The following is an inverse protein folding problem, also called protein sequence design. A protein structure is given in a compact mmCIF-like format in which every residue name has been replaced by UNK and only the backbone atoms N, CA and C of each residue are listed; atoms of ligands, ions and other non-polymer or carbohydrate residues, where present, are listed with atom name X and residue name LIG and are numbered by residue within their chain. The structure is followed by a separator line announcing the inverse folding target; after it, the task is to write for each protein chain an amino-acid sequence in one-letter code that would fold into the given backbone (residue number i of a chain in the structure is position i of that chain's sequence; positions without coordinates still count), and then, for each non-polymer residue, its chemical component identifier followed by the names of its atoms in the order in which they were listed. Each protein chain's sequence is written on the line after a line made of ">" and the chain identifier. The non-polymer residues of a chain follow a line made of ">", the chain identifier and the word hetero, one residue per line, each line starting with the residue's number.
data_IF_461424140810
#
_entry.id   IF_461424140810
#
_cell.length_a   1.000
_cell.length_b   1.000
_cell.length_c   1.000
_cell.angle_alpha   90.00
_cell.angle_beta   90.00
_cell.angle_gamma   90.00
#
_symmetry.space_group_name_H-M   'P 1'
#
loop_
_entity.id
_entity.type
_entity.pdbx_description
1 polymer ?
#
# COMPACT_ATOMS: atom_id res chain seq x y z
N UNK A 1 -28.63 15.51 -7.77
CA UNK A 1 -27.15 14.97 -8.28
C UNK A 1 -26.11 15.09 -7.54
N UNK A 2 -25.35 14.20 -6.86
CA UNK A 2 -23.99 14.56 -5.94
C UNK A 2 -22.81 14.70 -6.92
N UNK A 3 -22.07 15.73 -6.42
CA UNK A 3 -21.29 16.15 -7.05
C UNK A 3 -19.78 15.24 -7.04
N UNK A 4 -18.82 15.42 -8.03
CA UNK A 4 -17.90 14.85 -8.06
C UNK A 4 -17.00 15.32 -7.10
N UNK A 5 -16.46 14.52 -5.95
CA UNK A 5 -15.48 15.39 -4.73
C UNK A 5 -13.84 15.39 -5.27
N UNK A 6 -13.33 16.00 -5.09
CA UNK A 6 -12.01 16.63 -5.48
C UNK A 6 -10.78 15.15 -5.05
N UNK A 7 -11.46 14.33 -3.95
CA UNK A 7 -10.52 12.93 -3.79
C UNK A 7 -10.50 12.17 -4.90
N UNK A 8 -11.79 12.11 -5.49
CA UNK A 8 -11.90 11.18 -6.38
C UNK A 8 -11.29 11.66 -7.92
N UNK A 9 -11.36 12.92 -8.00
CA UNK A 9 -10.29 13.42 -9.34
C UNK A 9 -8.81 13.04 -9.01
N UNK A 10 -8.43 13.35 -8.04
CA UNK A 10 -6.91 13.38 -6.57
C UNK A 10 -6.77 11.73 -7.23
N UNK A 11 -7.80 10.70 -6.76
CA UNK A 11 -7.41 9.36 -7.07
C UNK A 11 -6.88 8.81 -8.60
N UNK A 12 -8.16 9.40 -9.29
CA UNK A 12 -7.95 9.00 -10.63
C UNK A 12 -6.49 9.34 -11.32
N UNK A 13 -6.18 10.72 -11.41
CA UNK A 13 -4.41 11.12 -11.86
C UNK A 13 -3.71 10.03 -10.91
N UNK A 14 -4.01 10.12 -9.58
CA UNK A 14 -2.74 8.83 -9.38
C UNK A 14 -2.56 8.06 -9.79
N UNK A 15 -3.71 7.41 -9.82
CA UNK A 15 -4.05 6.19 -10.92
C UNK A 15 -3.30 5.97 -12.16
N UNK A 16 -3.35 6.93 -12.84
CA UNK A 16 -3.21 7.38 -14.03
C UNK A 16 -1.62 7.91 -13.99
N UNK A 17 -0.82 8.11 -13.52
CA UNK A 17 0.39 8.42 -13.12
C UNK A 17 0.67 6.76 -12.99
N UNK A 18 0.52 6.16 -12.16
CA UNK A 18 1.44 4.58 -11.61
C UNK A 18 1.38 3.84 -12.70
N UNK A 19 0.18 3.70 -14.02
CA UNK A 19 0.29 3.36 -15.09
C UNK A 19 1.01 3.48 -16.07
N UNK A 20 1.37 5.44 -16.55
CA UNK A 20 1.80 5.65 -17.15
C UNK A 20 3.63 5.15 -16.86
N UNK A 21 4.09 5.66 -15.34
CA UNK A 21 5.23 5.25 -14.98
C UNK A 21 5.42 3.77 -14.93
N UNK A 22 4.41 2.84 -14.94
CA UNK A 22 4.89 1.40 -14.89
C UNK A 22 4.79 0.90 -16.05
N UNK A 23 4.53 1.67 -17.25
CA UNK A 23 4.74 1.35 -18.58
C UNK A 23 6.11 1.72 -19.29
N UNK A 24 6.99 2.95 -18.39
CA UNK A 24 7.86 3.52 -18.88
C UNK A 24 8.83 2.52 -18.06
N UNK A 25 8.82 2.30 -17.00
CA UNK A 25 9.97 1.75 -16.42
C UNK A 25 9.95 -0.09 -16.61
N UNK A 26 8.86 -0.35 -17.32
CA UNK A 26 8.65 -1.69 -17.81
C UNK A 26 8.27 -2.83 -16.82
N UNK A 27 7.32 -2.28 -15.21
CA UNK A 27 7.15 -2.83 -14.11
C UNK A 27 6.41 -4.12 -14.99
N UNK A 28 6.39 -5.47 -14.34
CA UNK A 28 5.60 -6.72 -14.65
C UNK A 28 4.19 -6.32 -14.52
N UNK A 29 3.89 -5.03 -13.65
CA UNK A 29 2.22 -4.98 -13.79
C UNK A 29 2.35 -3.58 -12.52
N UNK A 30 1.49 -2.68 -13.05
CA UNK A 30 0.61 -1.46 -12.75
C UNK A 30 -0.04 -1.80 -11.52
N UNK A 31 -0.80 -2.98 -10.98
CA UNK A 31 -1.49 -3.59 -10.25
C UNK A 31 -1.60 -2.90 -8.91
N UNK A 32 -0.04 -3.17 -8.16
CA UNK A 32 0.28 -2.87 -6.58
C UNK A 32 0.85 -1.25 -6.76
N UNK A 33 0.92 -0.95 -7.15
CA UNK A 33 1.31 0.76 -7.34
C UNK A 33 -0.32 1.33 -7.59
N UNK A 34 -1.08 0.90 -8.33
CA UNK A 34 -2.07 1.51 -8.35
C UNK A 34 -3.35 1.33 -6.87
N UNK A 35 -3.41 0.49 -6.63
CA UNK A 35 -3.55 -0.09 -5.55
C UNK A 35 -3.46 0.81 -4.13
N UNK A 36 -1.92 0.84 -3.92
CA UNK A 36 -1.31 1.16 -2.88
C UNK A 36 -1.22 3.12 -3.23
N UNK A 37 -1.46 3.35 -4.48
CA UNK A 37 -2.50 5.07 -4.92
C UNK A 37 -3.66 5.00 -4.19
N UNK A 38 -4.89 4.22 -4.97
CA UNK A 38 -6.05 4.30 -4.40
C UNK A 38 -6.48 4.25 -2.47
N UNK A 39 -5.39 3.22 -2.15
CA UNK A 39 -5.85 3.72 -0.75
C UNK A 39 -5.03 4.76 0.04
N UNK A 40 -4.00 4.85 -0.37
CA UNK A 40 -2.83 5.83 0.48
C UNK A 40 -3.95 7.41 -0.08
N UNK A 41 -4.66 7.61 -1.29
CA UNK A 41 -5.21 8.71 -1.72
C UNK A 41 -6.48 8.89 -0.61
N UNK A 42 -6.01 10.09 0.63
CA UNK A 42 -6.81 10.39 1.72
C UNK A 42 -7.06 12.19 1.55
N UNK A 43 -8.13 12.57 2.05
CA UNK A 43 -8.71 13.73 1.71
C UNK A 43 -7.26 14.96 2.52
N UNK A 44 -6.28 14.77 3.09
CA UNK A 44 -5.34 15.50 3.06
C UNK A 44 -3.98 14.93 2.92
N UNK A 45 -2.86 15.52 2.66
CA UNK A 45 -1.72 15.20 2.49
C UNK A 45 -1.17 14.11 3.98
N UNK A 46 -1.06 14.98 4.83
CA UNK A 46 -1.19 13.98 6.04
C UNK A 46 -1.33 13.02 6.64
N UNK A 47 -2.71 12.79 6.48
CA UNK A 47 -3.26 11.68 6.36
C UNK A 47 -2.92 10.62 4.84
N UNK A 48 -2.62 10.97 4.34
CA UNK A 48 -2.32 10.13 2.85
C UNK A 48 -1.02 9.51 3.28
N UNK A 49 -0.02 10.11 4.21
CA UNK A 49 1.74 10.12 4.44
C UNK A 49 1.46 9.36 5.35
N UNK A 50 0.81 9.76 6.52
CA UNK A 50 0.28 8.68 7.31
C UNK A 50 0.03 7.01 7.54
N UNK A 51 -1.32 7.08 6.21
CA UNK A 51 -1.92 6.05 5.95
C UNK A 51 -0.44 5.25 4.67
N UNK A 52 -0.14 5.70 3.98
CA UNK A 52 0.99 5.50 3.15
C UNK A 52 2.28 5.25 3.98
N UNK A 53 2.94 5.53 5.06
CA UNK A 53 3.28 4.81 5.99
C UNK A 53 3.18 4.05 6.67
N UNK A 54 2.11 3.57 7.00
CA UNK A 54 1.54 2.22 7.66
C UNK A 54 1.22 1.00 6.89
N UNK A 55 0.97 1.10 5.87
CA UNK A 55 1.37 0.33 4.00
C UNK A 55 2.86 -0.09 3.72
N UNK A 56 3.66 0.61 4.03
CA UNK A 56 5.10 0.37 3.74
C UNK A 56 5.00 -0.11 4.36
N UNK A 57 5.18 0.27 6.04
CA UNK A 57 5.78 -0.81 7.36
C UNK A 57 4.93 -2.52 7.23
N UNK A 58 3.50 -2.68 6.50
CA UNK A 58 3.05 -3.89 6.38
C UNK A 58 3.37 -4.65 5.50
N UNK A 59 3.79 -3.80 4.66
CA UNK A 59 4.41 -4.60 3.08
C UNK A 59 5.73 -5.30 3.30
N UNK A 60 6.37 -4.38 4.18
CA UNK A 60 7.70 -4.60 4.82
C UNK A 60 7.71 -6.34 5.35
N UNK A 61 6.68 -6.18 6.29
CA UNK A 61 6.47 -6.97 7.55
C UNK A 61 5.92 -8.66 6.81
N UNK A 62 4.96 -8.11 5.68
CA UNK A 62 4.47 -9.17 4.89
C UNK A 62 5.02 -9.82 4.14
N UNK A 63 6.34 -8.86 3.42
CA UNK A 63 7.33 -9.59 2.57
C UNK A 63 8.43 -10.33 3.33
N UNK A 64 8.96 -9.88 4.46
CA UNK A 64 9.77 -10.66 5.20
C UNK A 64 9.34 -12.08 5.51
N UNK A 65 8.12 -11.92 5.90
CA UNK A 65 7.90 -13.52 6.95
C UNK A 65 7.60 -14.23 5.40
N UNK A 66 6.59 -13.57 4.16
CA UNK A 66 6.16 -14.05 3.10
C UNK A 66 7.29 -15.21 2.50
N UNK A 67 8.70 -14.26 2.13
CA UNK A 67 9.69 -14.66 1.37
C UNK A 67 10.06 -16.10 2.54
N UNK A 68 10.26 -15.56 4.11
CA UNK A 68 11.25 -16.85 5.09
C UNK A 68 10.32 -18.21 4.24
N UNK A 69 9.01 -17.84 5.04
CA UNK A 69 7.74 -19.10 5.11
C UNK A 69 7.82 -20.09 3.40
N UNK A 70 7.92 -19.01 1.84
CA UNK A 70 8.13 -19.50 0.64
C UNK A 70 9.01 -20.38 0.77
N UNK A 71 10.32 -20.14 1.11
CA UNK A 71 11.60 -20.50 0.92
C UNK A 71 11.45 -21.98 1.64
N UNK A 72 10.61 -22.04 2.57
CA UNK A 72 10.42 -23.46 2.95
C UNK A 72 9.52 -24.37 2.29
N UNK A 73 7.91 -24.07 2.38
CA UNK A 73 6.94 -24.65 1.48
C UNK A 73 6.12 -23.68 1.08
N UNK A 74 6.53 -23.22 -0.24
CA UNK A 74 5.26 -22.09 -0.88
C UNK A 74 3.76 -22.71 -1.29
N UNK A 75 3.00 -22.32 -0.95
CA UNK A 75 1.60 -22.80 -1.56
C UNK A 75 0.69 -23.83 -0.23
N UNK A 76 2.23 -24.08 0.61
CA UNK A 76 1.21 -24.54 2.16
C UNK A 76 0.46 -24.07 2.51
N UNK A 77 -0.62 -24.96 2.95
CA UNK A 77 -2.04 -24.22 3.75
C UNK A 77 -1.68 -23.77 5.06
N UNK A 78 -0.80 -25.28 5.59
CA UNK A 78 -0.58 -25.07 7.09
C UNK A 78 0.66 -24.11 7.55
N UNK A 79 1.54 -23.34 6.47
CA UNK A 79 2.62 -22.96 6.89
C UNK A 79 2.02 -21.41 6.73
N UNK A 80 1.15 -21.13 5.98
CA UNK A 80 0.35 -19.92 5.48
C UNK A 80 -0.58 -19.60 6.53
N UNK A 81 -1.21 -20.93 6.98
CA UNK A 81 -2.10 -20.64 8.39
C UNK A 81 -1.60 -19.91 9.14
N UNK A 82 -0.13 -21.00 9.93
CA UNK A 82 0.83 -20.71 10.78
C UNK A 82 1.29 -19.32 10.99
N UNK A 83 1.79 -18.88 9.55
CA UNK A 83 2.57 -17.36 9.08
C UNK A 83 1.87 -16.55 9.51
N UNK A 84 -0.08 -16.53 8.97
CA UNK A 84 -1.08 -15.39 9.33
C UNK A 84 -1.11 -15.36 10.90
N UNK A 85 -0.97 -16.15 11.75
CA UNK A 85 -1.19 -16.11 13.05
C UNK A 85 0.14 -15.61 13.75
N UNK A 86 1.47 -16.25 13.42
CA UNK A 86 2.43 -15.28 13.77
C UNK A 86 2.58 -13.77 13.06
N UNK A 87 2.21 -13.57 12.28
CA UNK A 87 2.19 -12.30 11.24
C UNK A 87 1.43 -11.34 12.26
N UNK A 88 0.24 -12.03 12.47
CA UNK A 88 -0.63 -10.95 13.42
C UNK A 88 -0.13 -10.90 14.96
N UNK A 89 0.18 -11.51 15.64
CA UNK A 89 1.23 -11.56 16.71
C UNK A 89 1.96 -10.60 16.85
N UNK A 90 3.02 -10.59 15.57
CA UNK A 90 4.13 -9.97 15.66
C UNK A 90 3.65 -8.28 15.30
N UNK A 91 2.61 -8.23 14.97
CA UNK A 91 2.26 -7.28 14.72
C UNK A 91 1.26 -6.38 15.95
N UNK A 92 0.76 -6.72 16.76
CA UNK A 92 0.26 -6.69 17.65
C UNK A 92 1.48 -6.13 18.60
N UNK A 93 2.53 -6.83 18.95
CA UNK A 93 3.14 -6.67 19.66
C UNK A 93 4.35 -5.52 19.26
N UNK A 94 4.55 -5.16 17.90
CA UNK A 94 4.67 -4.05 17.67
C UNK A 94 3.88 -2.84 17.77
N UNK A 95 3.06 -3.25 18.38
CA UNK A 95 1.63 -2.08 18.18
C UNK A 95 1.81 -1.17 16.95
N UNK A 96 1.63 -2.40 16.10
CA UNK A 96 1.50 -1.44 14.40
C UNK A 96 -0.10 -2.36 14.30
N UNK A 97 -1.07 -2.30 14.79
CA UNK A 97 -2.16 -2.83 13.77
C UNK A 97 -2.97 -2.09 12.82
N UNK A 98 -2.78 -0.99 12.52
CA UNK A 98 -3.30 -0.30 11.46
C UNK A 98 -2.41 -1.47 9.54
N UNK A 99 -1.34 -1.66 10.49
CA UNK A 99 -0.75 -2.36 9.10
C UNK A 99 -0.87 -4.10 8.95
N UNK A 100 -1.11 -4.80 10.21
CA UNK A 100 -1.38 -5.75 10.35
C UNK A 100 -2.11 -6.46 9.27
N UNK A 101 -3.65 -5.88 8.53
CA UNK A 101 -4.44 -6.65 7.16
C UNK A 101 -3.41 -6.57 6.13
N UNK A 102 -2.85 -5.42 5.93
CA UNK A 102 -1.56 -5.23 4.65
C UNK A 102 -0.47 -6.20 5.02
N UNK A 103 0.10 -6.45 5.91
CA UNK A 103 1.15 -7.36 5.90
C UNK A 103 -0.05 -8.62 5.37
N UNK A 104 -0.80 -8.97 5.80
CA UNK A 104 -1.45 -10.44 5.88
C UNK A 104 -1.81 -10.63 4.31
N UNK A 105 -2.01 -9.51 3.85
CA UNK A 105 -2.39 -9.51 1.96
C UNK A 105 -1.02 -9.88 1.26
N UNK A 106 -0.11 -9.24 1.80
CA UNK A 106 1.13 -9.40 1.29
C UNK A 106 1.65 -10.69 1.46
N UNK A 107 1.88 -11.27 2.43
CA UNK A 107 2.05 -13.02 2.89
C UNK A 107 1.58 -13.53 2.43
N UNK A 108 0.15 -13.43 2.27
CA UNK A 108 -1.00 -14.28 1.38
C UNK A 108 -0.24 -14.43 -0.14
N UNK A 109 0.05 -13.00 -0.61
CA UNK A 109 0.55 -12.82 -2.24
C UNK A 109 1.56 -13.91 -2.38
N UNK A 110 2.79 -13.58 -1.38
CA UNK A 110 3.93 -14.37 -1.34
C UNK A 110 3.62 -15.71 -1.79
N UNK A 111 3.13 -16.35 -0.60
CA UNK A 111 2.63 -17.68 -0.75
C UNK A 111 2.01 -18.28 -1.74
N UNK A 112 1.23 -17.81 -2.53
CA UNK A 112 0.43 -18.41 -3.40
C UNK A 112 0.56 -17.49 -4.86
N UNK A 113 1.47 -16.53 -4.81
CA UNK A 113 1.23 -15.77 -6.04
C UNK A 113 2.88 -16.08 -7.04
N UNK A 114 3.97 -16.87 -6.53
CA UNK A 114 5.07 -17.06 -7.05
C UNK A 114 4.94 -17.67 -8.73
N UNK A 115 4.90 -16.64 -9.53
CA UNK A 115 4.75 -17.16 -11.22
C UNK A 115 5.95 -17.21 -11.46
N UNK A 116 7.13 -17.76 -11.01
CA UNK A 116 8.32 -18.53 -11.79
C UNK A 116 9.04 -17.66 -11.34
N UNK A 117 9.29 -16.54 -10.26
CA UNK A 117 10.15 -15.38 -9.61
C UNK A 117 10.30 -16.03 -8.48
N UNK A 118 11.71 -15.30 -8.02
CA UNK A 118 12.32 -16.25 -6.39
C UNK A 118 11.37 -15.24 -5.67
N UNK A 119 11.27 -15.76 -4.97
CA UNK A 119 10.07 -15.50 -3.42
C UNK A 119 11.04 -13.23 -3.18
N UNK A 120 12.12 -13.97 -2.62
CA UNK A 120 12.89 -12.34 -2.83
C UNK A 120 12.52 -11.53 -3.76
N UNK A 121 12.42 -11.61 -5.22
CA UNK A 121 12.52 -10.56 -5.64
C UNK A 121 11.07 -10.58 -5.91
N UNK A 122 9.86 -11.10 -5.94
CA UNK A 122 8.70 -11.04 -5.38
C UNK A 122 8.33 -9.58 -4.68
N UNK A 123 9.02 -10.15 -3.74
CA UNK A 123 9.14 -9.34 -1.74
C UNK A 123 9.42 -7.65 -2.26
N UNK A 124 10.40 -7.63 -2.79
CA UNK A 124 11.41 -6.55 -3.47
C UNK A 124 10.37 -5.71 -4.71
N UNK A 125 10.13 -6.40 -5.38
CA UNK A 125 8.95 -5.88 -6.11
C UNK A 125 7.81 -5.31 -5.74
N UNK A 126 7.18 -6.04 -4.84
CA UNK A 126 6.28 -5.89 -4.18
C UNK A 126 6.72 -4.62 -2.85
N UNK A 127 7.34 -4.17 -2.51
CA UNK A 127 7.90 -3.06 -1.83
C UNK A 127 7.90 -1.67 -2.66
N UNK A 128 8.63 -2.40 -3.56
CA UNK A 128 9.10 -0.63 -4.61
C UNK A 128 7.64 -0.56 -5.43
N UNK A 129 6.75 -1.13 -5.80
CA UNK A 129 5.46 -1.22 -6.50
C UNK A 129 4.57 -0.21 -5.48
N UNK A 130 4.92 -0.59 -4.05
CA UNK A 130 4.03 0.14 -2.96
C UNK A 130 4.73 1.36 -2.79
N UNK A 131 5.56 1.65 -2.58
CA UNK A 131 6.25 3.04 -2.76
C UNK A 131 6.22 3.75 -2.88
N UNK A 132 6.55 3.58 -4.79
CA UNK A 132 5.83 4.22 -5.69
C UNK A 132 4.30 4.73 -6.09
N UNK A 133 3.35 3.77 -5.66
CA UNK A 133 1.96 4.29 -5.36
C UNK A 133 2.05 4.98 -4.34
N UNK A 134 2.30 5.12 -3.21
CA UNK A 134 2.23 6.08 -2.17
C UNK A 134 3.12 7.38 -2.39
N UNK A 135 4.47 7.13 -2.67
CA UNK A 135 4.86 8.81 -3.48
C UNK A 135 4.13 9.50 -4.89
N UNK A 136 3.70 8.69 -5.24
CA UNK A 136 2.50 9.30 -6.61
C UNK A 136 1.13 9.58 -5.90
N UNK A 137 0.51 9.14 -4.86
CA UNK A 137 -0.58 9.54 -3.59
C UNK A 137 -0.54 10.71 -2.94
N UNK A 138 0.79 10.49 -2.72
CA UNK A 138 1.04 11.79 -1.78
C UNK A 138 1.34 13.34 -2.32
N UNK A 139 2.60 13.08 -3.43
CA UNK A 139 2.47 14.07 -4.67
C UNK A 139 1.21 14.31 -5.21
N UNK A 140 0.24 13.49 -5.62
CA UNK A 140 -0.66 14.31 -6.34
C UNK A 140 -1.60 15.09 -5.47
N UNK A 141 -1.45 14.48 -4.32
CA UNK A 141 -2.85 15.11 -3.26
C UNK A 141 -2.10 16.36 -2.88
N UNK A 142 -0.86 16.41 -2.55
CA UNK A 142 0.44 18.00 -2.27
C UNK A 142 -0.17 18.93 -3.60
N UNK A 143 0.09 18.65 -4.94
CA UNK A 143 0.22 19.54 -5.95
C UNK A 143 -1.45 19.98 -6.22
N UNK A 144 -2.13 18.85 -6.63
CA UNK A 144 -3.04 18.79 -7.29
C UNK A 144 -4.18 19.73 -6.12
N UNK A 145 -4.59 20.91 -5.95
CA UNK A 145 -5.83 20.96 -5.33
C UNK A 145 -5.71 21.12 -3.57
N UNK A 146 -4.58 21.36 -2.83
CA UNK A 146 -4.45 20.61 -1.93
C UNK A 146 -5.47 21.42 -0.97
N UNK A 147 -6.31 20.39 -0.11
CA UNK A 147 -6.87 20.25 1.03
C UNK A 147 -6.44 21.47 2.18
N UNK A 148 -6.94 22.59 1.54
CA UNK A 148 -6.97 23.78 2.72
C UNK A 148 -7.99 24.10 3.80
N UNK A 149 -7.56 23.37 5.66
CA UNK A 149 -8.17 23.53 6.60
C UNK A 149 -8.32 25.01 6.32
N UNK A 150 -9.74 25.48 5.86
CA UNK A 150 -10.54 26.42 6.31
C UNK A 150 -10.39 27.05 8.16
N UNK A 151 -9.46 28.06 8.31
CA UNK A 151 -9.56 27.77 9.56
C UNK A 151 -10.88 28.62 9.70
N UNK A 152 -11.82 28.11 10.76
CA UNK A 152 -12.84 28.73 11.56
C UNK A 152 -12.60 30.10 11.70
N UNK A 153 -12.52 31.18 10.95
CA UNK A 153 -12.68 32.77 11.51
C UNK A 153 -13.79 32.79 12.37
N UNK A 154 -13.78 33.30 13.30
CA UNK A 154 -14.37 33.42 14.35
C UNK A 154 -15.98 34.53 13.84
N UNK A 155 -17.00 33.63 14.49
CA UNK A 155 -18.16 34.62 14.34
C UNK A 155 -18.56 33.88 15.77
N UNK A 156 -18.10 34.70 16.81
CA UNK A 156 -18.48 35.35 17.77
C UNK A 156 -18.11 36.82 17.99
N UNK A 157 -18.80 37.79 16.86
CA UNK A 157 -19.07 39.12 17.70
C UNK A 157 -20.42 39.26 17.89
#
# INVERSE_FOLDING_TARGET
>A
MKKVGMRNIKTAVSVFICIVISRIFKFSSPFYACIAAVICMQSTVETSFEVGKNRLIGTTFGAILGVVFSYIMPNSVILTALGISLLIYLCDVIHKNKSTTISCIVFVAIMTNLKDKSPFEYGVNRFLETALGIVIAVLVNKYICPYYKRKKEKRDK
#
